data_IF_991837253730
#
_entry.id   IF_991837253730
#
_cell.length_a   1.000
_cell.length_b   1.000
_cell.length_c   1.000
_cell.angle_alpha   90.00
_cell.angle_beta   90.00
_cell.angle_gamma   90.00
#
_symmetry.space_group_name_H-M   'P 1'
#
loop_
_entity.id
_entity.type
_entity.pdbx_description
1 polymer ?
#
# COMPACT_ATOMS: atom_id res chain seq x y z
N UNK A 1 -2.83 16.55 -1.87
CA UNK A 1 -1.29 15.72 -1.09
C UNK A 1 -1.77 15.57 0.25
N UNK A 2 -0.70 16.93 1.15
CA UNK A 2 -0.50 16.79 2.42
C UNK A 2 -2.36 16.08 3.28
N UNK A 3 -3.06 16.99 2.50
CA UNK A 3 -4.59 16.99 3.54
C UNK A 3 -4.79 15.34 3.30
N UNK A 4 -4.29 14.73 2.40
CA UNK A 4 -4.92 13.23 2.21
C UNK A 4 -4.26 12.48 3.54
N UNK A 5 -2.89 13.21 3.34
CA UNK A 5 -1.87 12.32 4.08
C UNK A 5 -2.63 12.36 5.97
N UNK A 6 -3.32 13.84 6.49
CA UNK A 6 -3.78 13.95 7.14
C UNK A 6 -5.16 13.15 7.62
N UNK A 7 -5.24 12.41 6.59
CA UNK A 7 -6.78 11.27 6.92
C UNK A 7 -6.29 9.98 7.25
N UNK A 8 -4.69 9.88 6.40
CA UNK A 8 -3.99 8.43 6.84
C UNK A 8 -3.76 8.14 8.61
N UNK A 9 -4.37 7.09 9.34
CA UNK A 9 -4.11 7.02 10.58
C UNK A 9 -3.11 6.03 10.61
N UNK A 10 -2.26 5.95 11.76
CA UNK A 10 -1.15 5.25 12.47
C UNK A 10 -1.24 4.11 13.07
N UNK A 11 -1.16 3.06 11.72
CA UNK A 11 -1.52 1.47 12.28
C UNK A 11 -0.51 1.39 13.65
N UNK A 12 0.43 1.72 14.13
CA UNK A 12 0.67 1.58 15.57
C UNK A 12 0.73 2.00 16.40
N UNK A 13 -0.25 3.05 16.25
CA UNK A 13 -0.89 3.95 17.47
C UNK A 13 -2.10 3.24 18.13
N UNK A 14 -1.77 2.96 19.21
CA UNK A 14 -2.86 1.92 20.10
C UNK A 14 -4.30 2.55 20.41
N UNK A 15 -4.36 4.10 20.06
CA UNK A 15 -5.58 4.64 20.35
C UNK A 15 -6.50 4.49 19.03
N UNK A 16 -5.54 4.11 17.76
CA UNK A 16 -6.13 4.05 16.42
C UNK A 16 -6.46 2.28 16.17
N UNK A 17 -5.72 1.94 17.03
CA UNK A 17 -5.84 0.20 16.91
C UNK A 17 -6.97 0.10 17.81
N UNK A 18 -7.20 0.68 19.06
CA UNK A 18 -8.51 0.18 19.71
C UNK A 18 -9.45 0.45 18.83
N UNK A 19 -9.70 2.37 18.67
CA UNK A 19 -10.92 2.42 17.55
C UNK A 19 -10.99 1.65 16.44
N UNK A 20 -9.78 1.36 15.32
CA UNK A 20 -10.14 0.67 14.39
C UNK A 20 -10.72 -1.22 14.66
N UNK A 21 -10.61 -1.73 15.92
CA UNK A 21 -11.47 -2.95 16.51
C UNK A 21 -12.76 -2.33 16.90
N UNK A 22 -13.42 -1.23 17.44
CA UNK A 22 -14.51 -0.71 17.45
C UNK A 22 -15.33 -0.64 16.24
N UNK A 23 -14.52 -0.44 15.15
CA UNK A 23 -15.33 0.10 14.28
C UNK A 23 -15.70 -1.21 13.05
N UNK A 24 -15.20 -2.21 13.32
CA UNK A 24 -15.12 -3.71 13.14
C UNK A 24 -13.79 -4.30 12.28
N UNK A 25 -12.70 -3.43 12.53
CA UNK A 25 -11.61 -3.62 11.41
C UNK A 25 -11.17 -4.89 11.77
N UNK A 26 -11.35 -6.25 11.24
CA UNK A 26 -10.64 -7.77 11.87
C UNK A 26 -8.72 -7.35 12.08
N UNK A 27 -8.54 -8.35 12.86
CA UNK A 27 -7.03 -7.73 13.80
C UNK A 27 -5.94 -8.62 12.58
N UNK A 28 -6.61 -9.18 11.37
CA UNK A 28 -5.43 -9.93 10.33
C UNK A 28 -5.14 -8.30 9.54
N UNK A 29 -6.25 -8.09 9.49
CA UNK A 29 -6.05 -6.20 8.19
C UNK A 29 -5.27 -5.06 9.07
N UNK A 30 -5.44 -5.20 10.62
CA UNK A 30 -4.77 -3.98 11.37
C UNK A 30 -3.22 -4.50 11.34
N UNK A 31 -3.01 -5.95 11.53
CA UNK A 31 -1.92 -6.27 11.67
C UNK A 31 -1.08 -6.39 10.13
N UNK A 32 -1.53 -6.45 8.87
CA UNK A 32 -1.25 -5.51 8.04
C UNK A 32 -0.89 -4.72 7.63
N UNK A 33 -1.75 -3.70 8.21
CA UNK A 33 -1.36 -2.17 8.08
C UNK A 33 -0.36 -1.94 8.72
N UNK A 34 0.10 -2.58 9.92
CA UNK A 34 1.55 -2.49 10.49
C UNK A 34 3.01 -2.80 9.98
N UNK A 35 2.30 -3.48 9.39
CA UNK A 35 3.39 -4.23 7.88
C UNK A 35 3.38 -3.73 6.52
N UNK A 36 2.83 -2.51 6.69
CA UNK A 36 2.07 -2.05 5.26
C UNK A 36 3.58 -1.44 4.61
N UNK A 37 3.98 -1.67 3.20
CA UNK A 37 5.31 -0.97 2.57
C UNK A 37 3.99 0.12 2.13
N UNK A 38 3.04 0.20 1.74
CA UNK A 38 2.49 1.31 0.84
C UNK A 38 2.35 2.64 2.32
N UNK A 39 1.93 2.30 3.25
CA UNK A 39 1.93 3.09 4.75
C UNK A 39 3.56 3.41 5.01
N UNK A 40 4.51 2.86 4.47
CA UNK A 40 6.04 3.41 5.36
C UNK A 40 6.33 4.69 3.71
N UNK A 41 6.06 4.22 2.20
CA UNK A 41 5.85 4.92 1.30
C UNK A 41 5.97 6.44 1.45
N UNK A 42 4.33 6.34 1.50
CA UNK A 42 3.70 7.41 1.59
C UNK A 42 3.68 8.24 2.90
N UNK A 43 3.59 7.62 3.98
CA UNK A 43 3.61 7.92 5.27
C UNK A 43 4.96 8.63 5.99
N UNK A 44 6.08 7.54 6.23
CA UNK A 44 7.08 7.54 7.13
C UNK A 44 7.98 8.01 6.34
N UNK A 45 8.01 7.56 4.91
CA UNK A 45 9.62 8.22 3.91
C UNK A 45 9.21 9.16 2.77
N UNK A 46 8.28 9.25 2.77
CA UNK A 46 7.62 10.81 1.83
C UNK A 46 7.91 10.05 0.55
N UNK A 47 7.98 8.97 -0.22
CA UNK A 47 8.37 8.91 -1.73
C UNK A 47 7.41 9.08 -2.43
N UNK A 48 6.47 8.03 -2.06
CA UNK A 48 5.52 8.16 -3.02
C UNK A 48 4.48 9.10 -2.79
N UNK A 49 4.20 9.34 -4.01
CA UNK A 49 2.89 10.80 -4.34
C UNK A 49 1.44 10.57 -4.93
N UNK A 50 0.72 11.17 -4.61
CA UNK A 50 -0.94 10.56 -5.14
C UNK A 50 -0.68 11.27 -6.61
N UNK A 51 -1.34 10.57 -7.76
CA UNK A 51 -1.53 11.34 -8.79
C UNK A 51 -2.47 12.04 -9.32
N UNK A 52 -2.66 13.12 -9.69
CA UNK A 52 -3.15 14.26 -10.08
C UNK A 52 -3.78 14.58 -8.36
N UNK A 53 -3.63 14.79 -7.48
CA UNK A 53 -4.28 15.17 -6.04
C UNK A 53 -5.27 16.75 -6.38
N UNK A 54 -5.32 17.06 -7.57
CA UNK A 54 -5.86 18.28 -7.65
C UNK A 54 -7.56 18.17 -8.34
N UNK A 55 -7.85 16.50 -8.58
CA UNK A 55 -9.09 16.05 -8.93
C UNK A 55 -9.78 15.80 -7.56
N UNK A 56 -9.23 16.17 -6.59
CA UNK A 56 -9.79 15.62 -5.40
C UNK A 56 -10.79 14.45 -4.94
N UNK A 57 -9.95 13.50 -6.01
CA UNK A 57 -10.59 12.04 -5.73
C UNK A 57 -10.11 11.53 -4.49
N UNK A 58 -8.93 11.51 -3.78
CA UNK A 58 -8.53 11.57 -2.89
C UNK A 58 -7.64 9.66 -3.79
N UNK A 59 -7.22 10.13 -4.38
CA UNK A 59 -6.69 8.67 -5.05
C UNK A 59 -5.76 7.82 -4.48
N UNK A 60 -6.21 6.67 -4.26
CA UNK A 60 -5.48 5.38 -3.37
C UNK A 60 -4.09 4.70 -4.26
N UNK A 61 -3.90 4.79 -5.03
CA UNK A 61 -2.69 4.62 -5.99
C UNK A 61 -1.82 5.36 -6.51
N UNK A 62 -0.74 5.68 -5.73
CA UNK A 62 0.40 6.46 -5.32
C UNK A 62 1.76 6.07 -6.18
N UNK A 63 2.52 6.93 -6.49
CA UNK A 63 3.54 6.73 -7.13
C UNK A 63 5.17 7.01 -6.57
N UNK A 64 6.17 6.89 -7.09
CA UNK A 64 7.54 7.17 -6.39
C UNK A 64 7.42 7.82 -7.57
N UNK A 65 8.16 9.10 -7.80
CA UNK A 65 9.07 9.86 -8.76
C UNK A 65 10.53 9.20 -9.51
N UNK A 66 10.02 9.01 -10.68
CA UNK A 66 11.84 8.35 -11.69
C UNK A 66 12.87 9.02 -11.32
N UNK A 67 13.97 8.83 -11.17
CA UNK A 67 15.29 9.14 -11.19
C UNK A 67 15.69 9.52 -12.52
N UNK A 68 15.91 10.25 -13.16
CA UNK A 68 16.70 10.28 -14.38
C UNK A 68 18.20 10.61 -14.45
N UNK A 69 18.36 10.06 -15.95
CA UNK A 69 20.16 10.76 -16.10
C UNK A 69 19.94 12.03 -15.74
N UNK A 70 21.68 12.38 -15.58
CA UNK A 70 22.04 13.90 -15.49
C UNK A 70 22.23 14.47 -16.46
N UNK A 71 21.78 15.24 -17.08
CA UNK A 71 21.87 15.91 -18.24
C UNK A 71 23.21 16.34 -18.53
N UNK A 72 24.35 17.03 -17.74
CA UNK A 72 25.29 17.53 -18.17
C UNK A 72 26.75 17.02 -17.49
N UNK A 73 26.70 15.64 -17.40
CA UNK A 73 27.80 15.13 -16.66
C UNK A 73 28.50 14.36 -17.79
N UNK A 74 27.90 13.77 -19.07
CA UNK A 74 28.69 13.59 -20.30
C UNK A 74 29.85 14.30 -20.80
N UNK A 75 29.27 15.93 -20.83
CA UNK A 75 29.78 16.40 -22.21
C UNK A 75 31.75 17.45 -21.32
N UNK A 76 31.05 17.03 -19.89
CA UNK A 76 31.98 18.05 -19.47
C UNK A 76 33.70 17.84 -18.86
N UNK A 77 33.39 16.99 -18.49
CA UNK A 77 34.52 16.19 -17.34
C UNK A 77 34.15 16.48 -15.90
N UNK A 78 33.74 17.98 -15.79
CA UNK A 78 33.56 17.80 -14.18
C UNK A 78 32.14 17.24 -13.71
N UNK A 79 33.01 16.10 -13.42
CA UNK A 79 32.37 15.02 -12.19
C UNK A 79 32.35 16.37 -11.25
N UNK A 80 31.25 17.23 -10.91
CA UNK A 80 31.30 18.12 -9.31
C UNK A 80 30.74 16.79 -8.11
N UNK A 81 31.86 16.24 -8.02
CA UNK A 81 32.04 15.23 -7.09
C UNK A 81 32.15 15.97 -5.48
N UNK A 82 31.47 16.75 -5.64
CA UNK A 82 30.46 16.91 -4.42
C UNK A 82 30.58 15.49 -3.66
N UNK A 83 31.21 15.20 -2.86
CA UNK A 83 30.99 14.08 -2.71
C UNK A 83 29.73 12.77 -2.98
N UNK A 84 29.12 12.53 -3.82
CA UNK A 84 27.96 10.87 -3.72
C UNK A 84 26.69 11.08 -4.46
N UNK A 85 26.57 12.72 -4.28
CA UNK A 85 25.18 12.87 -4.66
C UNK A 85 25.03 13.57 -5.83
N UNK A 86 24.47 13.35 -6.98
CA UNK A 86 23.72 14.03 -8.20
C UNK A 86 22.88 15.22 -7.32
N UNK A 87 23.10 16.37 -8.05
CA UNK A 87 22.27 17.91 -7.71
C UNK A 87 20.48 17.39 -8.32
N UNK A 88 19.41 16.90 -7.89
CA UNK A 88 18.44 17.13 -8.13
C UNK A 88 17.60 17.76 -9.07
N UNK A 89 18.64 18.78 -9.03
CA UNK A 89 18.17 20.18 -10.36
C UNK A 89 19.14 19.86 -11.36
N UNK A 90 20.12 19.27 -11.33
CA UNK A 90 20.92 18.25 -12.65
C UNK A 90 20.48 17.08 -13.47
N UNK A 91 18.98 16.72 -13.17
CA UNK A 91 18.31 15.66 -13.43
C UNK A 91 17.72 16.03 -14.75
N UNK A 92 17.86 15.03 -15.74
CA UNK A 92 16.96 15.45 -17.44
C UNK A 92 15.31 15.59 -17.61
N UNK A 93 14.87 14.87 -16.62
CA UNK A 93 13.32 15.38 -16.33
C UNK A 93 13.27 16.42 -15.48
N UNK A 94 11.86 17.71 -16.73
CA UNK A 94 11.86 18.75 -15.27
C UNK A 94 11.35 18.36 -14.30
N UNK A 95 11.61 18.88 -13.21
CA UNK A 95 10.73 18.59 -11.87
C UNK A 95 9.51 19.17 -11.57
N UNK A 96 9.25 20.46 -12.50
CA UNK A 96 8.38 20.98 -12.76
C UNK A 96 7.17 20.53 -13.64
N UNK A 97 7.63 19.35 -14.40
CA UNK A 97 6.81 18.23 -15.08
C UNK A 97 6.14 17.16 -14.56
N UNK A 98 6.70 16.22 -12.99
CA UNK A 98 6.61 15.69 -12.20
C UNK A 98 5.37 16.35 -10.73
N UNK A 99 6.00 17.47 -11.06
CA UNK A 99 5.61 17.94 -9.69
C UNK A 99 3.81 19.08 -10.57
N UNK A 100 3.68 18.99 -11.49
CA UNK A 100 2.46 19.23 -12.24
C UNK A 100 1.40 17.54 -12.56
N UNK A 101 2.35 16.45 -12.38
CA UNK A 101 1.46 15.30 -12.09
C UNK A 101 1.19 14.73 -10.97
N UNK A 102 2.36 14.90 -10.02
CA UNK A 102 2.07 14.15 -8.84
C UNK A 102 1.56 15.27 -7.45
N UNK A 103 1.78 16.46 -7.33
CA UNK A 103 1.29 17.72 -6.37
C UNK A 103 1.04 18.43 -6.42
N UNK A 104 0.45 18.39 -8.23
CA UNK A 104 -0.67 19.65 -8.02
C UNK A 104 0.12 20.94 -8.66
N UNK A 105 1.94 20.94 -8.84
CA UNK A 105 2.41 21.71 -9.16
C UNK A 105 3.56 22.31 -8.82
N UNK A 106 3.33 21.76 -7.16
CA UNK A 106 4.42 21.68 -5.74
C UNK A 106 5.66 20.83 -6.28
N UNK A 107 6.71 22.24 -5.91
CA UNK A 107 8.04 21.16 -6.48
C UNK A 107 8.37 20.52 -5.40
N UNK A 108 8.48 20.85 -4.33
CA UNK A 108 8.91 20.89 -2.89
C UNK A 108 9.12 18.88 -2.36
N UNK A 109 7.41 18.44 -2.58
CA UNK A 109 7.46 16.95 -2.13
C UNK A 109 8.27 16.05 -3.57
N UNK A 110 8.45 16.73 -4.33
CA UNK A 110 8.88 15.78 -5.50
C UNK A 110 10.46 15.78 -5.12
N UNK A 111 10.91 17.03 -4.69
CA UNK A 111 12.48 17.25 -4.45
C UNK A 111 12.96 16.45 -3.40
N UNK A 112 11.89 16.25 -2.47
CA UNK A 112 11.95 15.92 -1.07
C UNK A 112 12.17 13.98 -1.34
N UNK A 113 11.22 13.48 -1.93
CA UNK A 113 11.40 12.43 -2.50
C UNK A 113 12.53 11.89 -3.47
N UNK A 114 12.82 12.42 -4.20
CA UNK A 114 13.87 12.67 -5.36
C UNK A 114 15.51 12.50 -4.65
N UNK A 115 15.97 13.69 -3.93
CA UNK A 115 16.81 13.68 -2.98
C UNK A 115 17.01 12.83 -1.93
N UNK A 116 15.30 11.98 -1.21
CA UNK A 116 15.52 10.91 -0.45
C UNK A 116 16.43 9.64 -1.08
N UNK A 117 16.25 9.58 -2.60
CA UNK A 117 16.35 8.38 -3.43
C UNK A 117 17.71 7.84 -3.83
N UNK A 118 18.53 9.39 -3.84
CA UNK A 118 19.81 9.64 -4.32
C UNK A 118 20.43 9.46 -3.01
N UNK A 119 20.10 10.13 -1.74
CA UNK A 119 21.22 9.90 -0.30
C UNK A 119 21.12 8.35 -0.05
N UNK A 120 19.81 7.55 0.06
CA UNK A 120 19.73 6.13 0.00
C UNK A 120 21.17 5.31 -1.01
N UNK A 121 21.15 5.78 -2.12
CA UNK A 121 21.70 5.18 -2.84
C UNK A 121 23.28 5.38 -2.58
N UNK A 122 23.59 6.89 -2.56
CA UNK A 122 24.84 7.36 -1.96
C UNK A 122 25.11 6.80 -0.51
N UNK A 123 25.02 6.51 0.51
CA UNK A 123 24.70 5.69 1.60
C UNK A 123 25.48 4.45 1.32
N UNK A 124 24.15 3.58 0.64
CA UNK A 124 24.85 2.15 0.38
C UNK A 124 25.67 1.99 -0.51
N UNK A 125 26.58 3.16 -1.30
CA UNK A 125 27.78 2.69 -2.29
C UNK A 125 28.46 3.38 -1.07
N UNK A 126 28.69 4.08 -0.40
CA UNK A 126 29.88 4.56 0.67
C UNK A 126 30.04 2.59 1.42
N UNK A 127 28.74 2.51 2.16
CA UNK A 127 29.49 1.36 2.48
C UNK A 127 29.44 -0.33 1.67
N UNK A 128 29.25 -0.24 0.35
CA UNK A 128 29.28 -1.57 0.12
C UNK A 128 31.05 -1.42 -0.64
N UNK A 129 31.09 -0.40 -1.25
CA UNK A 129 32.39 0.28 -2.13
C UNK A 129 33.51 0.56 -1.19
N UNK A 130 33.23 1.42 -0.12
CA UNK A 130 34.41 1.91 0.49
C UNK A 130 34.24 1.37 1.75
N UNK A 131 33.47 0.39 2.16
CA UNK A 131 32.85 0.19 3.70
C UNK A 131 33.41 1.15 4.61
N UNK A 132 33.20 2.17 4.37
CA UNK A 132 32.30 2.96 5.21
C UNK A 132 30.92 3.57 5.13
N UNK A 133 30.72 4.39 6.78
CA UNK A 133 29.35 4.60 6.70
C UNK A 133 29.04 5.91 6.95
N UNK A 134 28.25 6.54 5.89
CA UNK A 134 28.32 8.27 5.78
C UNK A 134 27.15 8.28 5.79
N UNK A 135 26.94 9.09 7.52
CA UNK A 135 25.79 9.44 7.74
C UNK A 135 25.57 10.78 7.42
N UNK A 136 26.30 11.57 6.72
CA UNK A 136 26.00 12.92 6.88
C UNK A 136 25.07 12.95 5.48
N UNK A 137 24.97 12.14 4.56
CA UNK A 137 24.24 12.27 3.08
C UNK A 137 22.96 11.80 3.70
N UNK A 138 22.41 10.85 4.71
CA UNK A 138 21.29 11.19 5.05
C UNK A 138 20.61 11.66 6.17
N UNK A 139 21.31 12.34 7.00
CA UNK A 139 21.16 13.69 8.00
C UNK A 139 20.73 14.86 7.20
N UNK A 140 21.27 15.33 5.82
CA UNK A 140 20.96 16.06 4.76
C UNK A 140 19.32 16.05 4.43
N UNK A 141 18.60 14.84 4.51
CA UNK A 141 17.37 14.56 4.08
C UNK A 141 16.52 13.79 4.92
N UNK A 142 16.76 13.84 6.22
CA UNK A 142 15.99 14.01 7.36
C UNK A 142 16.01 12.52 8.04
N UNK A 143 16.90 11.64 7.31
CA UNK A 143 16.55 9.77 6.96
C UNK A 143 17.35 9.21 8.49
N UNK A 144 17.56 8.43 8.75
CA UNK A 144 18.03 7.64 9.58
C UNK A 144 18.36 6.31 9.02
N UNK A 145 19.52 6.19 9.99
CA UNK A 145 20.76 4.82 9.19
C UNK A 145 19.15 3.67 9.10
N UNK A 146 18.82 3.39 10.12
CA UNK A 146 17.61 2.60 10.30
C UNK A 146 16.10 2.09 8.79
N UNK A 147 15.50 3.86 8.31
CA UNK A 147 15.33 3.87 7.73
C UNK A 147 15.60 3.88 6.40
N UNK A 148 16.80 4.89 5.94
CA UNK A 148 18.18 4.03 4.84
C UNK A 148 18.03 2.61 4.52
N UNK A 149 18.77 1.35 5.57
CA UNK A 149 18.85 0.18 5.27
C UNK A 149 16.94 -0.63 5.09
N UNK A 150 15.79 -0.12 5.78
CA UNK A 150 14.43 -0.83 5.55
C UNK A 150 14.13 -0.22 4.17
N UNK A 151 14.38 1.26 4.13
CA UNK A 151 14.24 1.50 2.17
C UNK A 151 15.19 0.67 1.31
N UNK A 152 16.14 0.42 1.19
CA UNK A 152 16.82 -0.06 0.44
C UNK A 152 16.25 -2.05 0.35
N UNK A 153 15.89 -2.40 1.73
CA UNK A 153 15.29 -3.61 1.80
C UNK A 153 14.00 -3.42 1.07
N UNK A 154 13.28 -2.61 0.98
CA UNK A 154 11.59 -2.73 0.54
C UNK A 154 12.01 -2.68 -1.54
N UNK A 155 12.88 -1.50 -1.63
CA UNK A 155 13.11 -0.90 -2.94
C UNK A 155 14.18 -1.74 -3.56
N UNK A 156 14.79 -1.98 -3.30
CA UNK A 156 15.93 -2.88 -3.79
C UNK A 156 16.22 -4.44 -3.69
N UNK A 157 16.32 -4.91 -2.55
CA UNK A 157 15.85 -6.30 -2.66
C UNK A 157 14.38 -6.99 -2.67
N UNK A 158 13.38 -6.41 -2.73
CA UNK A 158 12.00 -5.93 -2.92
C UNK A 158 11.53 -7.95 -2.82
N UNK A 159 11.54 -8.70 -2.02
CA UNK A 159 10.95 -9.21 -1.75
C UNK A 159 9.93 -9.23 -2.03
N UNK A 160 9.05 -10.94 -2.12
CA UNK A 160 7.40 -10.99 -2.58
C UNK A 160 6.78 -10.33 -1.20
N UNK A 161 7.03 -11.09 0.11
CA UNK A 161 6.64 -11.09 1.03
C UNK A 161 6.35 -9.48 1.70
N UNK A 162 7.21 -8.67 0.99
CA UNK A 162 7.67 -7.39 2.04
C UNK A 162 6.78 -6.24 0.63
N UNK A 163 6.58 -6.71 -0.91
CA UNK A 163 6.17 -6.16 -1.95
C UNK A 163 4.92 -6.28 -1.30
N UNK A 164 4.06 -6.94 -1.03
CA UNK A 164 2.74 -7.50 -1.61
C UNK A 164 2.11 -8.15 0.40
N UNK A 165 1.37 -7.23 0.93
CA UNK A 165 1.17 -7.51 2.79
C UNK A 165 -0.43 -7.29 2.07
N UNK A 166 -0.97 -8.21 1.77
CA UNK A 166 -2.89 -8.20 1.40
C UNK A 166 -3.30 -9.01 2.08
N UNK A 167 -4.35 -8.52 3.27
CA UNK A 167 -5.12 -9.24 4.32
C UNK A 167 -6.06 -9.73 3.46
N UNK A 168 -6.46 -10.81 3.99
CA UNK A 168 -8.02 -11.77 3.78
C UNK A 168 -9.31 -10.87 3.37
N UNK A 169 -9.98 -10.59 2.84
CA UNK A 169 -11.07 -9.99 2.50
C UNK A 169 -12.19 -9.95 3.52
N UNK A 170 -12.02 -10.91 4.46
CA UNK A 170 -13.03 -11.84 5.29
C UNK A 170 -14.45 -11.81 4.74
N UNK A 171 -14.22 -12.54 3.69
CA UNK A 171 -16.10 -12.72 2.78
C UNK A 171 -16.69 -13.13 3.37
N UNK A 172 -16.35 -14.17 4.43
CA UNK A 172 -17.12 -15.32 5.07
C UNK A 172 -18.22 -14.41 6.75
N UNK A 173 -17.76 -12.68 6.67
CA UNK A 173 -18.31 -12.32 7.18
C UNK A 173 -19.37 -11.76 7.00
N UNK A 174 -19.02 -11.41 5.27
CA UNK A 174 -20.14 -10.37 4.42
C UNK A 174 -21.31 -11.98 4.05
N UNK A 175 -21.33 -12.63 4.28
CA UNK A 175 -21.69 -14.30 3.47
C UNK A 175 -22.89 -14.28 5.04
N UNK A 176 -23.52 -15.09 3.97
CA UNK A 176 -25.00 -15.89 5.20
C UNK A 176 -24.72 -17.36 5.94
N UNK A 177 -23.84 -17.84 4.87
CA UNK A 177 -23.51 -19.24 4.95
C UNK A 177 -22.12 -19.66 4.00
N UNK A 178 -20.93 -19.00 4.37
CA UNK A 178 -19.75 -19.22 4.09
C UNK A 178 -19.42 -20.72 3.61
N UNK A 179 -20.31 -21.99 4.08
CA UNK A 179 -20.15 -23.47 3.77
C UNK A 179 -20.95 -23.90 2.57
N UNK A 180 -21.87 -23.30 2.71
CA UNK A 180 -23.17 -23.47 1.19
C UNK A 180 -22.80 -22.93 0.16
N UNK A 181 -21.99 -21.61 0.15
CA UNK A 181 -21.16 -20.72 -0.82
C UNK A 181 -20.00 -21.16 -1.32
N UNK A 182 -19.29 -21.80 -0.47
CA UNK A 182 -17.96 -22.46 -0.91
C UNK A 182 -18.41 -23.84 -1.96
N UNK A 183 -19.64 -24.98 -1.51
CA UNK A 183 -19.73 -25.59 -1.99
C UNK A 183 -21.20 -25.62 -3.74
N UNK A 184 -21.41 -24.56 -3.27
CA UNK A 184 -22.45 -24.19 -4.58
C UNK A 184 -22.10 -23.14 -5.68
N UNK A 185 -21.28 -22.30 -4.74
CA UNK A 185 -21.19 -21.16 -6.22
C UNK A 185 -19.91 -21.97 -7.08
N UNK A 186 -20.25 -20.75 -8.48
CA UNK A 186 -19.49 -21.36 -9.66
C UNK A 186 -19.98 -22.46 -10.61
N UNK A 187 -21.86 -22.84 -9.95
CA UNK A 187 -22.25 -23.45 -10.91
C UNK A 187 -23.39 -22.33 -11.32
N UNK A 188 -23.44 -21.84 -12.13
CA UNK A 188 -24.06 -21.19 -13.13
C UNK A 188 -25.17 -21.54 -13.92
N UNK A 189 -26.13 -22.84 -13.50
CA UNK A 189 -27.86 -23.00 -14.18
C UNK A 189 -28.69 -21.75 -14.03
N UNK A 190 -28.43 -20.60 -13.80
CA UNK A 190 -28.72 -19.38 -13.89
C UNK A 190 -28.28 -18.63 -12.74
N UNK A 191 -29.50 -17.99 -11.49
CA UNK A 191 -28.73 -16.77 -11.15
C UNK A 191 -28.35 -17.24 -9.74
N UNK A 192 -28.11 -18.51 -9.42
CA UNK A 192 -27.90 -19.74 -8.80
C UNK A 192 -27.31 -18.98 -7.36
N UNK A 193 -25.74 -18.51 -8.18
CA UNK A 193 -24.76 -17.72 -6.76
C UNK A 193 -24.83 -16.15 -6.56
N UNK A 194 -26.16 -15.62 -7.14
CA UNK A 194 -26.06 -14.14 -7.20
C UNK A 194 -26.89 -13.30 -6.38
N UNK A 195 -26.12 -12.08 -5.94
CA UNK A 195 -27.08 -11.99 -4.80
C UNK A 195 -28.33 -11.38 -5.00
N UNK A 196 -29.48 -11.94 -5.74
CA UNK A 196 -30.40 -11.45 -6.05
C UNK A 196 -31.65 -11.24 -4.54
N UNK A 197 -31.55 -10.69 -4.26
CA UNK A 197 -32.33 -9.90 -2.75
C UNK A 197 -33.83 -10.91 -2.67
N UNK A 198 -34.46 -11.39 -3.50
CA UNK A 198 -35.58 -12.37 -3.48
C UNK A 198 -35.53 -13.68 -3.52
N UNK A 199 -35.77 -14.41 -2.29
CA UNK A 199 -35.81 -15.67 -1.86
C UNK A 199 -36.36 -16.05 -3.22
N UNK A 200 -37.69 -15.95 -3.57
CA UNK A 200 -38.57 -16.57 -4.48
C UNK A 200 -38.48 -15.86 -5.92
N UNK A 201 -38.31 -17.05 -6.35
CA UNK A 201 -37.87 -17.07 -8.06
C UNK A 201 -39.31 -17.33 -8.50
N UNK A 202 -39.43 -16.82 -10.13
CA UNK A 202 -40.32 -16.94 -11.16
C UNK A 202 -40.72 -19.08 -11.22
N UNK A 203 -39.57 -19.27 -11.67
CA UNK A 203 -39.87 -20.68 -11.76
C UNK A 203 -39.64 -21.63 -10.15
N UNK A 204 -39.58 -21.41 -9.30
CA UNK A 204 -40.08 -22.58 -8.19
C UNK A 204 -38.34 -23.33 -7.68
N UNK A 205 -37.34 -22.48 -8.40
CA UNK A 205 -36.04 -23.31 -8.81
C UNK A 205 -35.22 -23.05 -7.10
N UNK A 206 -34.57 -24.08 -6.41
CA UNK A 206 -33.93 -23.74 -4.96
C UNK A 206 -32.37 -22.92 -5.81
N UNK A 207 -31.91 -22.10 -4.42
CA UNK A 207 -30.74 -21.58 -5.08
C UNK A 207 -29.22 -22.79 -4.90
N UNK A 208 -28.52 -22.79 -5.66
CA UNK A 208 -27.81 -23.78 -5.23
C UNK A 208 -26.38 -23.49 -4.24
N UNK A 209 -26.26 -22.52 -3.70
CA UNK A 209 -25.98 -21.84 -2.39
C UNK A 209 -26.16 -21.75 -1.61
N UNK A 210 -27.42 -22.58 -1.04
CA UNK A 210 -28.37 -22.67 0.07
C UNK A 210 -28.74 -24.07 0.59
N UNK A 211 -28.56 -24.94 1.78
CA UNK A 211 -28.73 -25.65 2.84
C UNK A 211 -30.17 -25.65 3.20
N UNK A 212 -31.14 -26.29 2.32
CA UNK A 212 -32.34 -26.08 3.26
C UNK A 212 -32.35 -27.59 3.92
N UNK A 213 -31.76 -28.08 5.08
CA UNK A 213 -32.33 -29.18 6.08
C UNK A 213 -32.76 -28.31 6.58
N UNK A 214 -34.22 -29.76 6.89
CA UNK A 214 -35.37 -29.10 8.02
C UNK A 214 -35.06 -30.37 9.14
N UNK A 215 -34.55 -29.28 10.04
CA UNK A 215 -34.57 -29.78 11.67
C UNK A 215 -35.97 -30.81 11.55
N UNK A 216 -35.56 -31.88 11.34
CA UNK A 216 -36.70 -32.95 12.33
C UNK A 216 -36.46 -33.25 13.60
N UNK A 217 -36.79 -32.30 14.50
CA UNK A 217 -37.03 -33.03 15.86
C UNK A 217 -37.51 -34.28 15.86
N UNK A 218 -36.82 -35.30 16.51
CA UNK A 218 -37.80 -36.52 17.07
C UNK A 218 -38.02 -36.08 18.41
N UNK A 219 -39.34 -35.58 18.10
CA UNK A 219 -40.34 -35.66 19.69
C UNK A 219 -40.45 -37.29 19.95
N UNK A 220 -39.37 -37.75 21.13
CA UNK A 220 -39.67 -38.66 21.76
C UNK A 220 -40.93 -38.57 22.58
N UNK A 221 -42.17 -39.17 22.47
CA UNK A 221 -43.35 -39.51 23.44
C UNK A 221 -43.02 -39.83 24.16
N UNK A 222 -42.25 -39.45 25.91
CA UNK A 222 -42.29 -39.74 27.06
C UNK A 222 -43.60 -40.14 27.48
N UNK A 223 -43.87 -41.46 27.48
CA UNK A 223 -45.15 -42.05 28.37
C UNK A 223 -45.17 -42.19 29.71
N UNK A 224 -45.55 -41.94 30.62
CA UNK A 224 -45.00 -42.00 31.96
C UNK A 224 -44.67 -42.98 32.91
#
# INVERSE_FOLDING_TARGET
YQKQLEIFLDPNDPEVIAQARRDGVADSVIDAAQRSPVYKLAVDWQLALPLHPEYRTLPMVWYVPPLSPIQQAADAGHIGFDGVIPDVDSLRIPIKYLANLLTAGDEAPVKLALKRLLAMRAYKRAETVHGEVDLAVLEDVGLSEAQAKEMYRYLAIANYEDRFVIPTAHREEAMSDAFAERGGCGFSFGNGCSSGESDTNMFGAKRTDRRDLIQTVQVEEWNP
#
